data_IF_926390140062
#
_entry.id   IF_926390140062
#
_cell.length_a   1.000
_cell.length_b   1.000
_cell.length_c   1.000
_cell.angle_alpha   90.00
_cell.angle_beta   90.00
_cell.angle_gamma   90.00
#
_symmetry.space_group_name_H-M   'P 1'
#
loop_
_entity.id
_entity.type
_entity.pdbx_description
1 polymer ?
#
# COMPACT_ATOMS: atom_id res chain seq x y z
N UNK A 1 -0.50 -12.94 -5.02
CA UNK A 1 -1.12 -11.65 -4.90
C UNK A 1 -2.58 -11.55 -4.61
N UNK A 2 -3.12 -10.66 -3.57
CA UNK A 2 -4.73 -10.65 -3.54
C UNK A 2 -4.69 -9.56 -3.33
N UNK A 3 -6.05 -8.73 -3.66
CA UNK A 3 -6.45 -7.57 -3.75
C UNK A 3 -7.28 -7.55 -2.25
N UNK A 4 -7.95 -6.18 -1.60
CA UNK A 4 -8.42 -5.80 -0.65
C UNK A 4 -8.87 -4.46 -1.20
N UNK A 5 -10.21 -4.09 -0.28
CA UNK A 5 -11.02 -2.93 -0.80
C UNK A 5 -10.36 -1.73 0.50
N UNK A 6 -10.69 -0.33 -0.21
CA UNK A 6 -10.38 0.53 0.79
C UNK A 6 -11.02 0.51 2.16
N UNK A 7 -12.76 0.35 1.53
CA UNK A 7 -13.58 0.00 2.65
C UNK A 7 -13.15 -1.05 3.89
N UNK A 8 -12.62 -2.16 3.47
CA UNK A 8 -11.85 -2.84 4.76
C UNK A 8 -11.01 -2.26 4.96
N UNK A 9 -9.68 -2.05 4.37
CA UNK A 9 -8.64 -1.12 5.40
C UNK A 9 -9.20 -0.12 6.23
N UNK A 10 -10.25 0.09 5.89
CA UNK A 10 -10.55 1.68 6.48
C UNK A 10 -11.26 0.97 8.03
N UNK A 11 -12.00 -0.16 7.83
CA UNK A 11 -12.65 -0.85 8.90
C UNK A 11 -11.94 -1.51 9.97
N UNK A 12 -10.40 -1.96 9.50
CA UNK A 12 -9.81 -2.61 10.18
C UNK A 12 -8.62 -1.48 11.14
N UNK A 13 -8.66 -0.58 10.21
CA UNK A 13 -7.29 0.72 10.90
C UNK A 13 -8.92 1.22 12.07
N UNK A 14 -10.08 0.95 11.93
CA UNK A 14 -11.51 1.66 12.61
C UNK A 14 -11.45 0.57 13.85
N UNK A 15 -11.21 -0.57 13.56
CA UNK A 15 -11.35 -1.53 14.98
C UNK A 15 -9.60 -1.51 15.40
N UNK A 16 -8.84 -0.92 15.46
CA UNK A 16 -7.22 -0.56 16.39
C UNK A 16 -6.25 -1.55 15.70
N UNK A 17 -6.69 -2.22 14.64
CA UNK A 17 -5.84 -3.27 13.66
C UNK A 17 -4.37 -2.58 13.68
N UNK A 18 -3.29 -2.96 13.86
CA UNK A 18 -1.88 -2.73 13.09
C UNK A 18 -1.69 -3.19 11.89
N UNK A 19 -1.53 -2.57 11.00
CA UNK A 19 -1.81 -3.17 9.30
C UNK A 19 -0.26 -2.86 8.95
N UNK A 20 0.33 -3.55 8.14
CA UNK A 20 1.55 -3.05 7.43
C UNK A 20 1.26 -2.38 6.34
N UNK A 21 1.36 -0.57 6.08
CA UNK A 21 0.56 -0.24 5.09
C UNK A 21 1.56 0.36 4.40
N UNK A 22 1.88 -0.35 2.75
CA UNK A 22 3.16 0.13 1.92
C UNK A 22 2.90 1.19 1.01
N UNK A 23 3.08 2.56 0.74
CA UNK A 23 2.91 3.48 -0.20
C UNK A 23 3.74 3.66 -1.33
N UNK A 24 3.40 2.84 -2.22
CA UNK A 24 4.94 3.27 -3.24
C UNK A 24 4.65 4.20 -4.27
N UNK A 25 4.02 5.35 -4.18
CA UNK A 25 4.02 6.46 -4.63
C UNK A 25 5.33 7.31 -4.40
N UNK A 26 5.04 8.28 -5.22
CA UNK A 26 5.97 8.99 -4.92
C UNK A 26 6.26 10.14 -3.80
N UNK A 27 7.30 11.02 -3.53
CA UNK A 27 7.45 11.72 -2.01
C UNK A 27 6.33 13.15 -1.82
N UNK A 28 6.15 13.19 -3.55
CA UNK A 28 5.36 14.38 -3.57
C UNK A 28 4.29 14.11 -3.28
N UNK A 29 3.55 12.84 -3.91
CA UNK A 29 2.31 12.74 -3.88
C UNK A 29 1.93 12.54 -2.46
N UNK A 30 2.93 11.91 -1.58
CA UNK A 30 2.55 11.49 -0.32
C UNK A 30 2.66 12.59 0.43
N UNK A 31 3.45 13.65 0.84
CA UNK A 31 3.80 15.01 1.01
C UNK A 31 2.25 15.99 0.91
N UNK A 32 1.44 15.50 -0.20
CA UNK A 32 -0.03 16.34 -0.74
C UNK A 32 -0.95 15.47 0.14
N UNK A 33 -0.73 14.20 0.36
CA UNK A 33 -2.03 13.25 1.53
C UNK A 33 -1.63 11.97 1.34
N UNK A 34 -1.98 11.46 2.46
CA UNK A 34 -1.07 9.98 2.82
C UNK A 34 -2.09 9.06 4.20
N UNK A 35 -1.63 8.14 4.30
CA UNK A 35 -2.59 7.39 5.28
C UNK A 35 -1.72 7.03 6.34
N UNK A 36 -0.31 7.36 6.30
CA UNK A 36 0.61 7.16 6.96
C UNK A 36 1.18 5.68 7.14
N UNK A 37 0.74 5.42 5.51
CA UNK A 37 2.21 3.87 5.67
C UNK A 37 3.30 4.80 5.63
N UNK A 38 4.12 3.46 5.16
CA UNK A 38 5.59 3.61 5.20
C UNK A 38 5.66 3.84 3.81
N UNK A 39 6.76 4.99 3.28
CA UNK A 39 6.48 5.55 1.90
C UNK A 39 8.04 4.24 1.36
N UNK A 40 7.71 3.59 0.22
CA UNK A 40 9.15 2.81 -0.59
C UNK A 40 8.28 3.38 -1.98
N UNK A 41 8.70 4.37 -3.40
CA UNK A 41 8.87 4.20 -4.06
C UNK A 41 8.83 3.29 -4.79
N UNK A 42 7.50 2.82 -5.57
CA UNK A 42 7.68 1.89 -7.11
C UNK A 42 9.45 1.57 -7.55
N UNK A 43 9.92 2.69 -8.09
CA UNK A 43 11.60 2.58 -8.42
C UNK A 43 12.35 2.05 -7.27
N UNK A 44 12.20 2.15 -6.21
CA UNK A 44 13.02 1.64 -5.05
C UNK A 44 12.92 0.37 -5.40
N UNK A 45 11.60 0.04 -5.16
CA UNK A 45 11.42 -1.77 -5.09
C UNK A 45 11.15 -2.40 -6.12
N UNK A 46 11.69 -2.05 -7.28
CA UNK A 46 11.67 -2.29 -8.54
C UNK A 46 13.48 -2.57 -8.98
N UNK A 47 14.56 -2.05 -8.21
CA UNK A 47 15.70 -1.28 -7.67
C UNK A 47 16.28 -2.54 -6.80
N UNK A 48 15.09 -3.66 -5.95
CA UNK A 48 15.20 -4.18 -4.68
C UNK A 48 15.97 -3.59 -3.36
N UNK A 49 15.69 -2.51 -3.24
CA UNK A 49 16.10 -1.70 -2.31
C UNK A 49 14.59 -1.60 -1.50
N UNK A 50 15.13 -2.56 0.02
CA UNK A 50 14.06 -2.81 0.30
C UNK A 50 14.32 -3.52 1.87
N UNK A 51 15.40 -2.63 2.63
CA UNK A 51 16.04 -2.88 3.25
C UNK A 51 14.81 -2.46 4.78
N UNK A 52 14.04 -1.28 4.55
CA UNK A 52 13.14 -1.08 5.44
C UNK A 52 11.46 -1.99 5.77
N UNK A 53 11.63 -2.83 4.49
CA UNK A 53 10.60 -3.66 4.42
C UNK A 53 10.90 -5.45 4.86
N UNK A 54 12.10 -5.72 5.16
CA UNK A 54 12.75 -7.21 5.37
C UNK A 54 11.88 -7.85 7.29
N UNK A 55 11.36 -6.91 7.55
CA UNK A 55 10.68 -7.61 8.97
C UNK A 55 9.38 -8.01 8.32
N UNK A 56 8.58 -7.37 7.50
CA UNK A 56 7.27 -7.49 7.00
C UNK A 56 7.34 -8.91 6.04
N UNK A 57 8.72 -9.21 5.11
CA UNK A 57 8.14 -10.55 4.52
C UNK A 57 7.29 -11.70 4.73
N UNK A 58 6.93 -12.18 5.88
CA UNK A 58 6.46 -13.19 6.15
C UNK A 58 4.89 -12.65 6.82
N UNK A 59 4.51 -11.48 6.65
CA UNK A 59 3.61 -10.72 7.27
C UNK A 59 2.91 -10.46 6.00
N UNK A 60 1.97 -9.94 6.18
CA UNK A 60 0.44 -9.13 5.69
C UNK A 60 1.01 -7.81 5.36
N UNK A 61 1.29 -7.69 4.01
CA UNK A 61 1.77 -6.45 3.73
C UNK A 61 0.61 -5.76 2.35
N UNK A 62 0.01 -4.63 2.85
CA UNK A 62 -1.12 -3.94 2.14
C UNK A 62 -0.58 -2.90 1.11
N UNK A 63 -0.57 -3.20 -0.34
CA UNK A 63 0.19 -1.88 -0.96
C UNK A 63 -0.81 -0.99 -1.40
N UNK A 64 -0.68 0.27 -1.72
CA UNK A 64 -1.17 1.19 -2.55
C UNK A 64 -0.71 1.93 -3.06
N UNK A 65 -1.42 2.75 -4.24
CA UNK A 65 -0.74 3.67 -5.14
C UNK A 65 -1.93 4.43 -5.30
N UNK A 66 -1.87 5.52 -6.10
CA UNK A 66 -3.00 6.25 -5.75
C UNK A 66 -4.10 5.47 -7.41
N UNK A 67 -4.08 4.82 -7.79
CA UNK A 67 -5.22 4.16 -8.78
C UNK A 67 -5.46 2.58 -8.66
N UNK A 68 -3.88 1.82 -7.87
CA UNK A 68 -4.08 0.48 -8.02
C UNK A 68 -2.89 -0.45 -8.80
N UNK A 69 -2.72 0.22 -9.96
CA UNK A 69 -1.79 0.06 -10.94
C UNK A 69 0.01 -0.07 -10.29
N UNK A 70 0.47 0.99 -9.72
CA UNK A 70 1.83 0.93 -9.33
C UNK A 70 1.73 -0.25 -8.37
N UNK A 71 0.80 -0.03 -7.34
CA UNK A 71 0.95 -0.82 -6.18
C UNK A 71 0.50 -2.68 -6.90
N UNK A 72 0.15 -2.73 -8.03
CA UNK A 72 -0.23 -4.17 -8.83
C UNK A 72 1.40 -4.74 -8.97
N UNK A 73 2.17 -3.79 -9.84
CA UNK A 73 3.55 -4.25 -9.94
C UNK A 73 4.12 -4.77 -8.92
N UNK A 74 4.39 -2.90 -7.72
CA UNK A 74 4.99 -3.68 -6.82
C UNK A 74 4.78 -5.24 -5.83
N UNK A 75 3.53 -5.34 -5.90
CA UNK A 75 3.14 -6.34 -5.26
C UNK A 75 4.13 -7.91 -6.08
N UNK A 76 3.97 -7.83 -7.55
CA UNK A 76 4.56 -8.74 -8.17
C UNK A 76 6.10 -8.80 -7.84
N UNK A 77 6.93 -7.68 -7.78
CA UNK A 77 7.93 -7.86 -7.51
C UNK A 77 8.44 -7.99 -5.97
N UNK A 78 7.70 -7.81 -4.74
CA UNK A 78 7.80 -8.22 -3.40
C UNK A 78 7.54 -9.66 -3.47
N UNK A 79 6.36 -10.31 -4.50
CA UNK A 79 6.47 -11.94 -4.52
C UNK A 79 7.90 -12.21 -4.52
N UNK A 80 8.44 -12.05 -5.73
CA UNK A 80 9.64 -12.68 -6.45
C UNK A 80 10.68 -12.37 -5.17
N UNK A 81 10.62 -11.48 -4.77
CA UNK A 81 11.71 -11.41 -3.37
C UNK A 81 11.49 -12.34 -2.11
N UNK A 82 10.54 -12.72 -1.93
CA UNK A 82 9.60 -13.88 -1.22
C UNK A 82 8.93 -13.18 0.09
N UNK A 83 8.08 -11.61 -0.35
CA UNK A 83 7.09 -11.72 0.69
C UNK A 83 5.79 -12.88 0.31
N UNK A 84 5.25 -13.00 1.05
CA UNK A 84 4.27 -14.25 1.41
C UNK A 84 2.70 -13.72 1.47
N UNK A 85 2.73 -12.76 1.67
CA UNK A 85 1.61 -12.20 2.18
C UNK A 85 0.90 -10.76 1.79
N UNK A 86 1.20 -10.25 0.36
CA UNK A 86 0.63 -8.95 -0.45
C UNK A 86 -0.28 -9.08 -0.68
N UNK A 87 -1.29 -7.90 -0.35
CA UNK A 87 -2.54 -7.31 -0.77
C UNK A 87 -2.45 -5.54 -1.62
N UNK A 88 -3.18 -5.62 -2.55
CA UNK A 88 -3.38 -4.55 -3.57
C UNK A 88 -4.39 -4.11 -3.14
N UNK A 89 -4.47 -2.62 -2.35
CA UNK A 89 -5.80 -1.87 -2.23
C UNK A 89 -6.18 -1.94 -3.63
N UNK A 90 -7.31 -2.31 -4.01
CA UNK A 90 -7.84 -1.72 -5.25
C UNK A 90 -8.41 -0.09 -4.98
N UNK A 91 -8.00 0.24 -6.52
CA UNK A 91 -8.67 1.88 -6.54
C UNK A 91 -7.68 3.13 -5.65
N UNK A 92 -6.66 2.48 -5.06
CA UNK A 92 -5.85 3.01 -4.26
C UNK A 92 -6.59 4.03 -3.54
N UNK A 93 -5.61 5.71 -3.65
CA UNK A 93 -6.48 6.68 -2.59
C UNK A 93 -7.17 7.35 -3.50
N UNK A 94 -7.47 7.20 -4.84
CA UNK A 94 -8.58 7.76 -5.50
C UNK A 94 -9.45 7.44 -4.80
N UNK A 95 -9.58 5.97 -4.84
CA UNK A 95 -11.34 5.42 -3.79
C UNK A 95 -10.90 6.22 -2.47
N UNK A 96 -10.14 6.18 -1.87
CA UNK A 96 -9.98 6.28 -0.41
C UNK A 96 -9.96 7.86 -0.72
N UNK A 97 -9.82 9.07 -1.61
CA UNK A 97 -10.45 10.46 -1.19
C UNK A 97 -11.61 10.28 -1.74
N UNK A 98 -12.22 9.44 -2.55
CA UNK A 98 -13.59 9.66 -3.03
C UNK A 98 -14.48 8.94 -1.83
N UNK A 99 -14.22 8.13 -1.38
CA UNK A 99 -15.22 7.89 0.06
C UNK A 99 -15.49 8.70 0.90
N UNK A 100 -14.14 9.43 1.54
CA UNK A 100 -14.01 10.73 2.07
C UNK A 100 -14.79 11.87 1.89
N UNK A 101 -14.83 12.49 0.69
CA UNK A 101 -15.05 13.18 0.22
C UNK A 101 -16.03 14.50 0.36
N UNK A 102 -16.81 14.67 -0.16
CA UNK A 102 -18.07 15.47 0.37
C UNK A 102 -18.94 15.27 2.22
N UNK A 103 -18.52 14.17 2.32
CA UNK A 103 -18.61 13.71 3.70
C UNK A 103 -17.90 14.59 4.85
N UNK A 104 -16.99 15.14 4.07
CA UNK A 104 -16.49 15.75 5.11
C UNK A 104 -16.58 17.43 5.37
#
# INVERSE_FOLDING_TARGET
MQTITVDEVKKRLQSGEKLNILDVREPDEYAEFNIGGKLVPLGNIQAMQLDDLEDWKDQEVIVHCRSGKRSMVACHFLETMGFTNTKNMEGGMLDWQAQEGPMK
#
